data_IF_727719649378
#
_entry.id   IF_727719649378
#
_cell.length_a   1.000
_cell.length_b   1.000
_cell.length_c   1.000
_cell.angle_alpha   90.00
_cell.angle_beta   90.00
_cell.angle_gamma   90.00
#
_symmetry.space_group_name_H-M   'P 1'
#
loop_
_entity.id
_entity.type
_entity.pdbx_description
1 polymer ?
#
# COMPACT_ATOMS: atom_id res chain seq x y z
N UNK A 1 -0.69 20.48 -19.23
CA UNK A 1 0.23 20.67 -17.80
C UNK A 1 -0.81 21.24 -16.48
N UNK A 2 -0.92 20.46 -15.62
CA UNK A 2 -2.26 21.29 -14.60
C UNK A 2 -1.17 21.24 -13.06
N UNK A 3 -1.30 22.47 -12.62
CA UNK A 3 -1.21 22.98 -11.64
C UNK A 3 -2.27 22.58 -10.18
N UNK A 4 -2.20 22.07 -9.25
CA UNK A 4 -3.87 22.55 -8.53
C UNK A 4 -2.92 22.43 -6.72
N UNK A 5 -3.21 23.41 -6.27
CA UNK A 5 -2.73 23.98 -4.93
C UNK A 5 -4.22 23.40 -3.73
N UNK A 6 -3.60 23.10 -2.98
CA UNK A 6 -4.11 22.66 -1.72
C UNK A 6 -3.87 23.26 -0.11
N UNK A 7 -4.76 23.20 0.87
CA UNK A 7 -4.02 23.83 2.28
C UNK A 7 -3.06 23.68 2.47
N UNK A 8 -2.22 22.40 2.26
CA UNK A 8 -1.01 21.58 2.38
C UNK A 8 -0.21 21.77 1.77
N UNK A 9 0.05 22.08 0.14
CA UNK A 9 1.03 21.44 -0.48
C UNK A 9 0.57 21.92 -1.87
N UNK A 10 1.10 21.27 -3.30
CA UNK A 10 1.24 21.52 -4.48
C UNK A 10 0.98 20.01 -5.11
N UNK A 11 0.22 19.99 -5.85
CA UNK A 11 0.13 19.32 -7.34
C UNK A 11 0.39 19.63 -8.07
N UNK A 12 1.62 18.92 -9.25
CA UNK A 12 1.75 19.70 -10.52
C UNK A 12 1.49 17.97 -11.07
N UNK A 13 1.42 18.16 -12.59
CA UNK A 13 0.52 17.27 -13.29
C UNK A 13 1.49 17.96 -14.63
N UNK A 14 2.25 17.09 -15.37
CA UNK A 14 2.88 17.50 -16.55
C UNK A 14 2.82 16.42 -17.56
N UNK A 15 2.92 16.65 -19.04
CA UNK A 15 2.78 15.62 -19.90
C UNK A 15 4.33 15.67 -20.49
N UNK A 16 4.90 14.37 -20.92
CA UNK A 16 6.50 14.39 -21.31
C UNK A 16 6.73 13.17 -22.37
N UNK A 17 6.95 13.51 -23.28
CA UNK A 17 7.48 12.19 -24.83
C UNK A 17 8.84 11.90 -24.40
N UNK A 18 8.95 10.89 -24.27
CA UNK A 18 9.99 9.59 -24.58
C UNK A 18 10.03 8.96 -25.38
N UNK A 19 11.01 8.97 -26.16
CA UNK A 19 12.10 8.39 -26.86
C UNK A 19 12.23 7.30 -26.24
N UNK A 20 12.09 6.32 -26.99
CA UNK A 20 12.15 4.86 -26.37
C UNK A 20 13.29 4.21 -27.48
N UNK A 21 14.33 4.01 -27.21
CA UNK A 21 15.82 3.41 -27.63
C UNK A 21 15.44 2.32 -28.35
N UNK A 22 15.12 1.93 -29.37
CA UNK A 22 14.67 0.33 -30.03
C UNK A 22 14.96 0.71 -31.70
N UNK A 23 14.71 -0.39 -31.89
CA UNK A 23 14.94 -0.44 -33.67
C UNK A 23 13.75 0.87 -34.03
N UNK A 24 12.66 0.71 -33.77
CA UNK A 24 11.45 1.76 -34.45
C UNK A 24 11.41 2.97 -33.80
N UNK A 25 12.57 3.14 -32.82
CA UNK A 25 12.32 4.27 -31.92
C UNK A 25 10.99 4.84 -31.67
N UNK A 26 10.53 4.06 -31.11
CA UNK A 26 8.39 4.87 -30.78
C UNK A 26 8.89 5.77 -30.29
N UNK A 27 7.63 6.84 -29.79
CA UNK A 27 7.91 8.08 -29.32
C UNK A 27 6.24 7.78 -28.16
N UNK A 28 6.76 7.98 -27.01
CA UNK A 28 6.09 7.55 -26.32
C UNK A 28 5.52 8.82 -25.23
N UNK A 29 4.30 9.24 -24.82
CA UNK A 29 4.15 10.31 -24.02
C UNK A 29 3.31 9.75 -22.55
N UNK A 30 3.69 10.49 -21.64
CA UNK A 30 3.40 10.17 -20.79
C UNK A 30 2.90 11.00 -19.59
N UNK A 31 1.97 11.10 -18.79
CA UNK A 31 1.64 11.95 -17.72
C UNK A 31 2.09 11.46 -16.50
N UNK A 32 3.17 12.55 -16.16
CA UNK A 32 4.09 12.74 -14.94
C UNK A 32 3.23 13.48 -14.08
N UNK A 33 2.64 12.71 -12.48
CA UNK A 33 1.99 13.54 -11.49
C UNK A 33 3.56 13.75 -10.42
N UNK A 34 3.52 15.13 -9.63
CA UNK A 34 4.15 15.08 -8.70
C UNK A 34 3.41 15.76 -7.57
N UNK A 35 3.19 15.68 -6.30
CA UNK A 35 2.95 16.23 -5.07
C UNK A 35 3.53 16.48 -4.39
N UNK A 36 3.57 18.02 -4.10
CA UNK A 36 4.56 18.20 -2.90
C UNK A 36 4.03 18.48 -1.46
N UNK A 37 3.75 17.92 -0.39
CA UNK A 37 2.95 18.74 0.60
C UNK A 37 4.28 18.81 1.90
N UNK A 38 3.20 19.50 3.09
CA UNK A 38 3.62 19.82 4.07
C UNK A 38 3.52 18.31 4.93
N UNK A 39 4.16 18.60 6.01
CA UNK A 39 4.74 17.39 6.96
C UNK A 39 3.37 17.63 8.28
N UNK A 40 2.93 16.68 8.64
CA UNK A 40 2.23 17.39 10.69
C UNK A 40 3.18 17.94 11.37
N UNK A 41 2.60 19.07 11.51
CA UNK A 41 3.39 19.90 12.49
C UNK A 41 3.95 19.19 13.72
N UNK A 42 3.11 17.86 14.19
CA UNK A 42 3.19 17.17 15.39
C UNK A 42 3.80 15.52 15.15
N UNK A 43 4.95 15.63 14.27
CA UNK A 43 4.85 13.90 14.05
C UNK A 43 5.13 12.94 15.44
N UNK A 44 4.42 11.60 14.71
CA UNK A 44 4.27 10.73 15.45
C UNK A 44 5.50 9.99 16.22
N UNK A 45 5.75 9.98 17.72
CA UNK A 45 6.87 10.04 18.12
C UNK A 45 7.89 8.48 17.62
N UNK A 46 9.41 8.74 17.63
CA UNK A 46 9.78 8.02 17.04
C UNK A 46 9.95 6.84 18.24
N UNK A 47 10.07 5.84 17.61
CA UNK A 47 10.47 4.73 18.38
C UNK A 47 11.50 3.76 17.19
N UNK A 48 12.57 3.13 18.09
CA UNK A 48 13.49 2.34 17.63
C UNK A 48 13.05 0.52 17.02
N UNK A 49 13.70 0.31 16.17
CA UNK A 49 13.52 -0.92 16.11
C UNK A 49 14.00 -2.48 16.95
N UNK A 50 13.02 -3.24 17.10
CA UNK A 50 13.80 -4.37 17.76
C UNK A 50 13.70 -5.43 16.88
N UNK A 51 15.25 -6.01 16.53
CA UNK A 51 14.85 -6.69 15.48
C UNK A 51 14.36 -7.97 15.66
N UNK A 52 14.23 -8.68 16.81
CA UNK A 52 13.63 -9.93 17.31
C UNK A 52 12.07 -9.98 16.81
N UNK A 53 11.27 -8.84 16.13
CA UNK A 53 10.22 -8.78 15.64
C UNK A 53 10.28 -8.32 14.01
N UNK A 54 9.40 -9.11 13.28
CA UNK A 54 9.71 -8.84 11.60
C UNK A 54 8.46 -7.45 11.32
N UNK A 55 9.20 -6.11 12.20
CA UNK A 55 8.67 -5.10 11.59
C UNK A 55 9.30 -4.81 10.05
N UNK A 56 8.55 -3.64 9.41
CA UNK A 56 9.54 -2.99 8.48
C UNK A 56 10.00 -1.75 8.95
N UNK A 57 10.90 -1.43 8.65
CA UNK A 57 12.00 -0.21 9.78
C UNK A 57 12.52 0.22 8.84
N UNK A 58 12.96 1.74 8.94
CA UNK A 58 14.01 2.44 8.08
C UNK A 58 15.60 2.38 8.59
N UNK A 59 16.39 2.15 8.56
CA UNK A 59 17.92 2.26 8.88
C UNK A 59 18.75 3.97 8.28
N UNK A 60 19.35 4.29 8.78
CA UNK A 60 19.79 5.30 9.10
C UNK A 60 21.16 5.26 10.00
N UNK A 61 22.08 6.06 9.09
CA UNK A 61 23.30 6.29 10.56
C UNK A 61 23.75 7.45 11.24
N UNK A 62 23.79 7.12 12.30
CA UNK A 62 23.73 8.29 13.44
C UNK A 62 25.21 8.63 13.65
N UNK A 63 25.86 9.66 13.71
CA UNK A 63 26.75 10.34 13.72
C UNK A 63 27.30 11.12 15.18
N UNK A 64 26.34 10.61 16.01
CA UNK A 64 26.77 11.27 17.35
C UNK A 64 26.56 10.60 18.77
N UNK A 65 26.25 9.38 18.13
CA UNK A 65 26.40 8.14 19.46
C UNK A 65 27.96 7.60 19.59
N UNK A 66 28.65 7.94 18.54
CA UNK A 66 30.16 7.59 18.49
C UNK A 66 31.55 8.02 18.15
N UNK A 67 32.49 8.20 18.69
CA UNK A 67 33.19 10.06 18.09
C UNK A 67 34.62 8.80 16.93
N UNK A 68 34.03 7.69 16.86
CA UNK A 68 34.61 6.51 16.02
C UNK A 68 34.21 6.55 14.61
N UNK A 69 32.97 6.78 14.49
CA UNK A 69 32.52 6.87 13.22
C UNK A 69 30.76 6.78 13.36
N UNK A 70 29.91 6.42 12.52
CA UNK A 70 28.73 6.44 12.17
C UNK A 70 28.13 4.96 12.35
N UNK A 71 26.92 4.71 13.69
CA UNK A 71 26.38 3.66 13.96
C UNK A 71 24.90 3.67 12.97
N UNK A 72 24.58 2.40 12.77
CA UNK A 72 23.53 2.04 12.13
C UNK A 72 22.48 1.95 13.01
N UNK A 73 21.82 2.38 12.87
CA UNK A 73 20.63 2.51 13.60
C UNK A 73 19.21 2.12 12.78
N UNK A 74 17.86 1.79 13.62
CA UNK A 74 16.86 1.65 13.10
C UNK A 74 15.51 1.93 13.90
N UNK A 75 14.38 2.68 12.90
CA UNK A 75 13.35 3.32 13.40
C UNK A 75 11.87 2.51 12.68
N UNK A 76 11.09 2.27 13.35
CA UNK A 76 10.01 0.99 13.00
C UNK A 76 8.86 2.37 12.39
N UNK A 77 8.62 1.58 11.05
CA UNK A 77 7.76 2.05 10.28
C UNK A 77 6.06 1.66 10.92
N UNK A 78 5.22 2.72 11.11
CA UNK A 78 4.36 2.38 11.42
C UNK A 78 3.19 3.18 11.16
N UNK A 79 1.76 2.94 11.49
CA UNK A 79 0.83 3.64 10.99
C UNK A 79 0.19 4.62 12.33
N UNK A 80 0.06 6.09 12.26
CA UNK A 80 -0.98 6.91 13.20
C UNK A 80 -1.79 6.35 13.50
N UNK A 81 -2.02 5.18 14.49
CA UNK A 81 -3.31 4.73 14.72
C UNK A 81 -4.38 5.10 15.87
N UNK A 82 -5.19 6.03 15.89
CA UNK A 82 -5.73 6.51 17.23
C UNK A 82 -7.58 6.38 17.21
N UNK A 83 -8.14 6.14 18.01
CA UNK A 83 -9.16 5.63 18.07
C UNK A 83 -10.41 7.09 17.44
N UNK A 84 -10.34 8.22 17.37
CA UNK A 84 -10.67 9.42 17.36
C UNK A 84 -10.01 9.49 15.39
N UNK A 85 -8.84 8.98 14.89
CA UNK A 85 -8.59 9.19 13.35
C UNK A 85 -8.31 8.01 13.03
N UNK A 86 -9.09 7.17 12.88
CA UNK A 86 -8.46 5.75 12.10
C UNK A 86 -8.02 5.49 10.79
N UNK A 87 -7.57 4.23 10.24
CA UNK A 87 -6.74 5.01 9.06
C UNK A 87 -7.54 4.14 7.78
N UNK A 88 -7.63 4.96 7.40
CA UNK A 88 -8.39 5.57 5.92
C UNK A 88 -8.10 4.31 5.17
N UNK A 89 -8.80 3.28 4.83
CA UNK A 89 -8.73 2.21 3.57
C UNK A 89 -9.19 2.58 2.38
N UNK A 90 -8.71 3.17 1.54
CA UNK A 90 -9.91 3.07 -0.04
C UNK A 90 -9.33 2.08 -1.29
N UNK A 91 -10.37 1.76 -1.78
CA UNK A 91 -10.17 0.43 -2.54
C UNK A 91 -10.84 1.43 -4.12
N UNK A 92 -10.00 0.84 -5.16
CA UNK A 92 -9.78 1.84 -6.37
C UNK A 92 -11.28 1.22 -6.97
N UNK A 93 -12.10 2.43 -7.68
CA UNK A 93 -13.46 2.12 -8.58
C UNK A 93 -12.80 0.83 -9.43
N UNK A 94 -11.96 1.04 -10.04
CA UNK A 94 -11.60 0.17 -11.32
C UNK A 94 -11.28 -0.88 -10.55
N UNK A 95 -11.46 -1.75 -9.37
CA UNK A 95 -11.65 -2.71 -8.55
C UNK A 95 -12.71 -3.96 -9.29
N UNK A 96 -12.82 -4.67 -9.77
CA UNK A 96 -13.85 -5.39 -9.65
C UNK A 96 -14.57 -5.79 -8.86
N UNK A 97 -16.25 -5.82 -8.92
CA UNK A 97 -16.80 -5.64 -7.95
C UNK A 97 -16.78 -6.87 -6.85
N UNK A 98 -16.48 -7.86 -7.66
CA UNK A 98 -16.16 -9.50 -7.06
C UNK A 98 -15.02 -9.37 -5.94
N UNK A 99 -13.96 -9.38 -6.41
CA UNK A 99 -12.99 -8.99 -5.63
C UNK A 99 -13.16 -7.66 -4.33
N UNK A 100 -13.80 -6.78 -4.92
CA UNK A 100 -13.55 -5.47 -3.87
C UNK A 100 -14.29 -5.66 -2.54
N UNK A 101 -15.42 -7.02 -2.59
CA UNK A 101 -16.25 -7.52 -1.89
C UNK A 101 -14.98 -8.25 -0.69
N UNK A 102 -14.71 -9.02 -1.32
CA UNK A 102 -13.58 -9.74 -0.68
C UNK A 102 -12.13 -8.91 0.09
N UNK A 103 -11.89 -8.04 -0.78
CA UNK A 103 -10.27 -7.07 -0.29
C UNK A 103 -11.33 -6.31 0.96
N UNK A 104 -12.14 -5.69 0.80
CA UNK A 104 -12.98 -5.21 2.08
C UNK A 104 -13.36 -5.64 3.08
N UNK A 105 -13.98 -7.04 3.37
CA UNK A 105 -14.09 -8.33 3.73
C UNK A 105 -12.52 -8.53 4.67
N UNK A 106 -11.26 -8.78 3.78
CA UNK A 106 -10.24 -8.71 4.45
C UNK A 106 -9.52 -7.87 5.52
N UNK A 107 -9.54 -6.58 4.88
CA UNK A 107 -9.02 -5.46 5.38
C UNK A 107 -9.79 -5.10 6.92
N UNK A 108 -11.17 -4.51 6.98
CA UNK A 108 -11.92 -4.98 7.86
C UNK A 108 -11.89 -6.28 8.62
N UNK A 109 -11.37 -6.99 8.56
CA UNK A 109 -10.71 -8.04 9.74
C UNK A 109 -9.94 -8.13 10.85
N UNK A 110 -9.22 -7.11 10.38
CA UNK A 110 -8.01 -6.39 10.81
C UNK A 110 -8.03 -5.65 12.18
N UNK A 111 -9.71 -5.13 12.09
CA UNK A 111 -10.45 -4.76 13.05
C UNK A 111 -10.70 -5.68 14.48
N UNK A 112 -11.00 -6.52 14.45
CA UNK A 112 -10.35 -7.66 15.84
C UNK A 112 -8.98 -7.73 16.41
N UNK A 113 -8.45 -7.57 15.23
CA UNK A 113 -6.93 -7.62 15.92
C UNK A 113 -6.16 -6.19 16.95
N UNK A 114 -7.10 -4.94 16.10
CA UNK A 114 -6.98 -4.03 16.87
C UNK A 114 -7.83 -3.88 17.72
N UNK A 115 -9.00 -4.24 17.94
CA UNK A 115 -10.06 -4.27 19.32
C UNK A 115 -9.17 -5.20 20.34
N UNK A 116 -8.61 -5.60 20.35
CA UNK A 116 -7.64 -6.79 21.20
C UNK A 116 -6.45 -5.94 21.55
N UNK A 117 -6.08 -4.81 21.07
CA UNK A 117 -4.99 -3.91 21.80
C UNK A 117 -5.72 -2.80 21.99
N UNK A 118 -6.35 -2.92 22.24
CA UNK A 118 -7.48 -1.59 22.78
C UNK A 118 -8.08 -0.40 22.10
N UNK A 119 -7.67 -0.64 20.57
CA UNK A 119 -8.43 0.32 19.48
C UNK A 119 -9.95 0.15 18.92
N UNK A 120 -10.90 0.33 18.88
CA UNK A 120 -11.76 -0.27 18.35
C UNK A 120 -12.12 0.74 17.16
N UNK A 121 -12.29 0.34 16.14
CA UNK A 121 -12.79 0.63 14.17
C UNK A 121 -11.75 1.16 13.95
N UNK A 122 -10.14 1.16 14.20
CA UNK A 122 -8.68 1.04 14.01
C UNK A 122 -8.83 1.61 12.62
N UNK A 123 -9.40 0.43 11.15
CA UNK A 123 -9.42 0.89 9.96
C UNK A 123 -11.06 1.16 9.44
N UNK A 124 -11.61 2.36 8.78
CA UNK A 124 -12.48 2.36 7.75
C UNK A 124 -12.19 2.54 6.10
N UNK A 125 -13.03 1.84 5.71
CA UNK A 125 -13.04 1.84 4.35
C UNK A 125 -13.59 3.04 3.63
N UNK A 126 -13.47 3.44 2.83
CA UNK A 126 -13.95 4.72 2.09
C UNK A 126 -14.06 4.33 0.63
N UNK A 127 -15.45 4.18 0.15
CA UNK A 127 -15.79 3.64 -1.31
C UNK A 127 -15.67 4.82 -2.01
N UNK A 128 -15.20 4.88 -3.24
CA UNK A 128 -15.23 6.21 -4.24
C UNK A 128 -14.30 7.45 -4.38
N UNK A 129 -13.28 6.96 -3.35
CA UNK A 129 -12.17 7.79 -3.58
C UNK A 129 -11.39 7.79 -4.59
N UNK A 130 -11.94 8.39 -5.64
CA UNK A 130 -10.88 9.36 -6.60
C UNK A 130 -10.35 10.34 -6.27
N UNK A 131 -9.07 9.62 -5.45
CA UNK A 131 -7.89 10.67 -5.32
C UNK A 131 -7.20 10.84 -6.21
N UNK A 132 -7.51 11.77 -6.98
CA UNK A 132 -6.04 12.07 -8.23
C UNK A 132 -5.06 13.05 -7.64
N UNK A 133 -4.74 13.00 -6.56
CA UNK A 133 -4.11 13.43 -5.57
C UNK A 133 -3.57 12.56 -4.24
N UNK A 134 -3.08 11.94 -3.71
CA UNK A 134 -2.61 10.99 -2.63
C UNK A 134 -2.89 11.96 -1.10
N UNK A 135 -3.75 11.57 -0.71
CA UNK A 135 -3.77 12.32 0.46
C UNK A 135 -2.94 11.59 1.36
N UNK A 136 -2.69 12.08 2.63
CA UNK A 136 -1.57 11.94 3.54
C UNK A 136 -2.67 10.63 5.28
N UNK A 137 -2.28 9.75 4.91
CA UNK A 137 -2.81 8.93 6.17
C UNK A 137 -3.86 7.97 5.54
N UNK A 138 -3.67 7.44 4.58
CA UNK A 138 -4.86 6.52 3.10
C UNK A 138 -3.77 5.35 3.11
N UNK A 139 -4.74 4.07 3.46
CA UNK A 139 -3.96 3.49 2.61
C UNK A 139 -4.67 2.87 1.93
N UNK A 140 -3.96 2.94 -0.18
CA UNK A 140 -4.58 2.56 -1.16
C UNK A 140 -4.92 1.26 -1.48
N UNK A 141 -5.97 0.30 -2.07
CA UNK A 141 -5.65 -0.81 -3.11
C UNK A 141 -6.26 -0.62 -4.02
N UNK A 142 -5.12 -0.74 -4.94
CA UNK A 142 -5.79 -0.91 -6.31
C UNK A 142 -5.56 -2.48 -7.34
N UNK A 143 -6.23 -2.61 -8.16
CA UNK A 143 -6.15 -4.12 -8.69
C UNK A 143 -5.83 -4.04 -10.41
N UNK A 144 -4.91 -4.47 -10.16
CA UNK A 144 -4.14 -4.99 -11.93
C UNK A 144 -4.39 -5.99 -12.26
N UNK A 145 -5.53 -6.21 -13.42
CA UNK A 145 -5.80 -7.53 -14.45
C UNK A 145 -4.40 -7.91 -15.26
N UNK A 146 -3.45 -6.86 -15.62
CA UNK A 146 -2.28 -7.39 -16.53
C UNK A 146 -0.68 -7.35 -15.23
N UNK A 147 -0.93 -7.50 -14.27
CA UNK A 147 0.21 -7.79 -13.41
C UNK A 147 0.30 -9.06 -12.65
N UNK A 148 1.04 -9.45 -13.05
CA UNK A 148 1.55 -11.27 -12.23
C UNK A 148 1.80 -11.38 -10.61
N UNK A 149 2.22 -9.94 -10.17
CA UNK A 149 2.49 -10.05 -8.86
C UNK A 149 2.03 -8.63 -7.99
N UNK A 150 2.04 -8.78 -7.06
CA UNK A 150 1.66 -7.43 -6.09
C UNK A 150 2.55 -6.44 -5.19
N UNK A 151 2.03 -5.66 -5.94
CA UNK A 151 3.33 -4.17 -5.91
C UNK A 151 2.82 -3.38 -4.71
N UNK A 152 4.13 -2.76 -3.43
CA UNK A 152 3.59 -2.11 -2.14
C UNK A 152 4.61 -0.66 -2.62
N UNK A 153 3.91 0.34 -2.80
CA UNK A 153 4.13 1.34 -2.80
C UNK A 153 4.03 2.23 -1.54
N UNK A 154 4.83 2.56 -0.45
CA UNK A 154 5.09 3.45 0.57
C UNK A 154 5.79 4.55 0.85
N UNK A 155 5.30 5.46 1.58
CA UNK A 155 5.78 6.92 1.81
C UNK A 155 5.61 7.27 3.79
N UNK A 156 6.86 7.28 3.58
CA UNK A 156 6.86 7.29 5.18
C UNK A 156 8.09 8.40 5.40
N UNK A 157 7.32 9.17 6.93
CA UNK A 157 8.07 10.35 7.73
C UNK A 157 9.61 9.69 7.76
N UNK A 158 10.75 10.76 7.31
CA UNK A 158 11.95 10.04 7.49
C UNK A 158 12.66 9.86 8.48
N UNK A 159 12.34 11.08 9.73
CA UNK A 159 12.63 10.91 10.82
C UNK A 159 11.67 9.94 11.81
N UNK A 160 10.76 9.84 11.62
CA UNK A 160 9.88 9.16 12.75
C UNK A 160 9.35 7.64 12.27
N UNK A 161 9.54 7.52 11.04
CA UNK A 161 9.03 6.28 10.49
C UNK A 161 7.60 6.07 10.11
N UNK A 162 6.72 7.45 10.57
CA UNK A 162 5.49 7.26 10.36
C UNK A 162 4.74 7.12 8.93
N UNK A 163 3.80 6.28 8.66
CA UNK A 163 3.51 5.90 7.65
C UNK A 163 2.31 7.25 6.92
N UNK A 164 2.15 7.61 5.88
CA UNK A 164 1.82 9.06 5.62
C UNK A 164 1.29 8.37 4.52
N UNK A 165 1.79 7.17 3.39
CA UNK A 165 0.71 6.60 2.24
C UNK A 165 0.93 5.36 2.36
N UNK A 166 0.56 4.19 1.80
CA UNK A 166 0.19 3.53 1.23
C UNK A 166 0.07 2.93 0.08
N UNK A 167 0.22 1.98 -0.77
CA UNK A 167 -0.42 1.89 -1.81
C UNK A 167 -0.09 0.40 -2.06
N UNK A 168 -0.82 -0.52 -2.82
CA UNK A 168 -0.76 -1.77 -2.47
C UNK A 168 -1.80 -2.38 -3.95
N UNK A 169 -0.93 -2.19 -5.16
CA UNK A 169 -1.56 -2.92 -6.06
C UNK A 169 -1.28 -4.03 -6.23
N UNK A 170 -2.57 -4.93 -6.12
CA UNK A 170 -2.97 -6.13 -6.36
C UNK A 170 -2.85 -6.79 -7.69
N UNK A 171 -1.68 -7.33 -8.18
CA UNK A 171 -1.54 -8.21 -9.17
C UNK A 171 -2.98 -9.79 -9.24
N UNK A 172 -3.45 -9.54 -10.25
CA UNK A 172 -4.02 -10.82 -10.33
C UNK A 172 -3.64 -12.23 -10.76
N UNK A 173 -2.14 -11.97 -11.89
CA UNK A 173 -1.69 -13.11 -11.78
C UNK A 173 -1.06 -13.96 -10.52
N UNK A 174 -1.65 -12.98 -8.97
CA UNK A 174 -1.44 -13.30 -7.70
C UNK A 174 -2.08 -14.66 -7.17
N UNK A 175 -3.49 -14.72 -8.06
CA UNK A 175 -4.75 -15.28 -7.96
C UNK A 175 -4.11 -17.23 -7.96
N UNK A 176 -3.53 -17.09 -9.00
CA UNK A 176 -2.89 -18.55 -9.64
C UNK A 176 -2.15 -19.46 -9.04
N UNK A 177 -0.97 -18.92 -8.52
CA UNK A 177 0.08 -19.87 -7.41
C UNK A 177 -0.88 -20.03 -6.56
N UNK A 178 -1.77 -18.80 -5.61
CA UNK A 178 -2.75 -19.78 -4.29
C UNK A 178 -3.77 -20.96 -4.79
N UNK A 179 -4.56 -20.64 -6.26
CA UNK A 179 -5.52 -21.65 -6.46
C UNK A 179 -4.54 -22.81 -6.59
N UNK A 180 -3.58 -22.91 -6.95
CA UNK A 180 -2.63 -24.44 -7.42
C UNK A 180 -2.09 -24.89 -5.69
N UNK A 181 -1.66 -23.91 -4.99
CA UNK A 181 -1.23 -24.27 -3.71
C UNK A 181 -2.79 -25.19 -3.17
N UNK A 182 -3.94 -24.36 -3.43
CA UNK A 182 -4.90 -24.65 -2.21
C UNK A 182 -5.36 -26.11 -3.00
N UNK A 183 -5.44 -26.14 -4.58
CA UNK A 183 -5.67 -27.94 -5.67
C UNK A 183 -4.47 -28.56 -4.77
N UNK A 184 -3.62 -28.54 -4.83
CA UNK A 184 -2.64 -29.36 -4.21
C UNK A 184 -3.00 -29.85 -2.89
N UNK A 185 -3.14 -29.03 -1.87
CA UNK A 185 -3.07 -29.19 -0.11
C UNK A 185 -4.87 -29.53 -0.18
N UNK A 186 -5.73 -29.41 -0.70
CA UNK A 186 -7.00 -29.59 -0.08
C UNK A 186 -8.29 -29.64 -1.29
N UNK A 187 -7.56 -29.85 -2.50
CA UNK A 187 -8.61 -30.18 -3.95
C UNK A 187 -8.88 -31.34 -3.54
N UNK A 188 -8.94 -33.07 -3.19
CA UNK A 188 -8.94 -34.20 -3.18
C UNK A 188 -10.14 -34.39 -2.38
N UNK A 189 -10.12 -32.95 -1.36
CA UNK A 189 -11.03 -33.16 -0.39
C UNK A 189 -12.54 -31.97 -0.21
N UNK A 190 -12.32 -30.94 -1.12
CA UNK A 190 -13.27 -29.26 -1.77
C UNK A 190 -14.45 -30.58 -2.51
N UNK A 191 -15.08 -30.46 -2.23
CA UNK A 191 -16.70 -30.93 -3.11
C UNK A 191 -16.82 -29.68 -3.99
N UNK A 192 -16.74 -28.70 -3.69
CA UNK A 192 -17.00 -27.70 -4.45
C UNK A 192 -16.28 -27.92 -5.77
N UNK A 193 -15.16 -28.26 -5.40
CA UNK A 193 -13.91 -28.69 -7.15
C UNK A 193 -14.61 -29.80 -7.73
N UNK A 194 -14.61 -30.88 -7.17
CA UNK A 194 -15.33 -32.15 -7.93
C UNK A 194 -16.70 -32.14 -8.70
N UNK A 195 -17.45 -30.58 -7.85
CA UNK A 195 -18.45 -30.39 -8.85
C UNK A 195 -18.78 -29.97 -10.18
N UNK A 196 -16.98 -29.16 -10.31
CA UNK A 196 -16.93 -28.47 -11.52
C UNK A 196 -16.32 -28.93 -12.27
N UNK A 197 -15.44 -29.92 -12.30
CA UNK A 197 -14.88 -31.07 -12.99
C UNK A 197 -15.48 -31.53 -13.57
N UNK A 198 -16.95 -32.03 -12.87
CA UNK A 198 -17.73 -32.97 -13.91
C UNK A 198 -18.45 -32.36 -14.59
N UNK A 199 -18.61 -31.31 -14.87
CA UNK A 199 -19.62 -30.79 -15.62
C UNK A 199 -18.36 -30.23 -17.25
N UNK A 200 -17.40 -30.24 -16.95
CA UNK A 200 -16.64 -30.10 -18.10
C UNK A 200 -16.15 -31.05 -18.83
N UNK A 201 -16.97 -32.50 -18.74
CA UNK A 201 -17.12 -33.86 -19.34
C UNK A 201 -17.83 -33.81 -20.02
#
# INVERSE_FOLDING_TARGET
DTIITFDEGIYVAFKQEYRIQSELNPTVEMQIGCAVRLLDAEPLGLRYANHHFPYTYLTFKDYGRSPYGAVEDSIICRWRIHPRKPLICCIDPLCPPTWASYIKKGVLAWNKAFEQAGIKNAIKIHENAQDEIPALHRFVISYDLGAATTTRQQITHPETGEILYTRLNLGHGLLLPYLNNYWWEYGSEDKRIRKNILHEQ
#
